data_IF_892692034745
#
_entry.id   IF_892692034745
#
_cell.length_a   1.000
_cell.length_b   1.000
_cell.length_c   1.000
_cell.angle_alpha   90.00
_cell.angle_beta   90.00
_cell.angle_gamma   90.00
#
_symmetry.space_group_name_H-M   'P 1'
#
loop_
_entity.id
_entity.type
_entity.pdbx_description
1 polymer ?
#
# COMPACT_ATOMS: atom_id res chain seq x y z
N UNK A 1 33.63 12.80 14.31
CA UNK A 1 32.53 13.56 15.41
C UNK A 1 31.66 13.50 14.95
N UNK A 2 31.26 14.55 13.84
CA UNK A 2 30.36 15.04 12.68
C UNK A 2 29.68 14.14 12.15
N UNK A 3 30.81 12.93 11.21
CA UNK A 3 30.16 11.77 10.59
C UNK A 3 29.88 10.61 11.16
N UNK A 4 30.23 10.47 12.27
CA UNK A 4 29.67 9.44 13.16
C UNK A 4 28.29 9.96 14.17
N UNK A 5 28.10 11.14 14.30
CA UNK A 5 26.42 11.58 14.63
C UNK A 5 25.26 11.52 13.75
N UNK A 6 25.70 11.96 12.37
CA UNK A 6 25.31 11.62 10.92
C UNK A 6 24.82 9.74 10.40
N UNK A 7 25.61 9.03 10.75
CA UNK A 7 25.56 7.99 10.62
C UNK A 7 24.81 7.13 11.39
N UNK A 8 24.63 7.40 12.52
CA UNK A 8 23.86 7.37 14.11
C UNK A 8 22.64 7.50 14.06
N UNK A 9 22.39 8.98 13.51
CA UNK A 9 20.97 9.77 13.28
C UNK A 9 20.27 8.59 11.63
N UNK A 10 20.92 8.52 11.11
CA UNK A 10 20.59 7.66 9.33
C UNK A 10 19.99 6.24 9.72
N UNK A 11 20.59 5.29 10.99
CA UNK A 11 20.45 4.23 11.51
C UNK A 11 19.13 4.72 12.17
N UNK A 12 18.85 5.81 12.85
CA UNK A 12 17.81 5.84 14.08
C UNK A 12 16.42 6.11 13.45
N UNK A 13 16.90 7.21 12.31
CA UNK A 13 15.87 7.05 11.64
C UNK A 13 15.15 5.59 10.44
N UNK A 14 15.99 4.98 10.01
CA UNK A 14 15.95 3.96 9.46
C UNK A 14 15.01 3.14 9.85
N UNK A 15 15.54 2.84 11.33
CA UNK A 15 14.45 1.98 12.70
C UNK A 15 13.14 2.76 12.85
N UNK A 16 13.03 3.78 12.91
CA UNK A 16 11.81 4.30 13.36
C UNK A 16 10.63 4.31 11.86
N UNK A 17 11.24 4.29 10.60
CA UNK A 17 10.64 4.19 9.44
C UNK A 17 9.96 3.10 9.09
N UNK A 18 11.13 1.47 9.71
CA UNK A 18 10.64 0.33 9.63
C UNK A 18 9.63 0.20 10.87
N UNK A 19 9.50 0.34 11.79
CA UNK A 19 8.84 0.33 12.53
C UNK A 19 6.98 1.08 12.42
N UNK A 20 7.58 2.31 11.84
CA UNK A 20 6.09 2.62 11.56
C UNK A 20 5.25 2.10 10.57
N UNK A 21 6.55 1.48 9.76
CA UNK A 21 5.65 0.70 8.57
C UNK A 21 5.08 -0.92 8.93
N UNK A 22 5.80 -0.97 10.14
CA UNK A 22 5.15 -2.62 10.08
C UNK A 22 4.16 -2.04 11.46
N UNK A 23 4.02 -1.13 12.29
CA UNK A 23 2.51 -0.76 12.80
C UNK A 23 1.48 -0.30 11.77
N UNK A 24 1.46 0.52 10.57
CA UNK A 24 0.48 0.14 9.25
C UNK A 24 0.25 -0.66 8.80
N UNK A 25 1.32 -1.63 8.64
CA UNK A 25 1.23 -3.10 7.91
C UNK A 25 -0.11 -3.89 9.23
N UNK A 26 0.51 -3.49 10.26
CA UNK A 26 -0.56 -4.51 11.74
C UNK A 26 -2.00 -3.91 11.16
N UNK A 27 -2.21 -2.89 11.26
CA UNK A 27 -3.19 -1.88 11.30
C UNK A 27 -4.27 -2.63 9.56
N UNK A 28 -3.74 -2.71 9.11
CA UNK A 28 -4.12 -3.27 8.02
C UNK A 28 -4.98 -4.54 8.28
N UNK A 29 -3.83 -5.83 8.82
CA UNK A 29 -4.65 -7.00 8.81
C UNK A 29 -5.36 -6.98 10.10
N UNK A 30 -5.49 -5.93 11.17
CA UNK A 30 -6.71 -5.61 12.07
C UNK A 30 -7.69 -5.38 11.99
N UNK A 31 -7.94 -5.01 10.45
CA UNK A 31 -8.70 -4.26 9.98
C UNK A 31 -9.84 -5.67 9.03
N UNK A 32 -8.84 -5.88 8.18
CA UNK A 32 -9.40 -6.90 7.45
C UNK A 32 -9.87 -8.43 8.48
N UNK A 33 -9.45 -8.67 9.07
CA UNK A 33 -10.12 -9.41 10.39
C UNK A 33 -11.28 -9.39 11.11
N UNK A 34 -11.37 -7.64 11.59
CA UNK A 34 -12.50 -7.49 11.99
C UNK A 34 -13.84 -6.88 10.80
N UNK A 35 -13.37 -6.34 9.65
CA UNK A 35 -14.29 -5.91 8.84
C UNK A 35 -15.33 -6.52 7.88
N UNK A 36 -16.55 -5.86 7.89
CA UNK A 36 -17.63 -6.99 7.04
C UNK A 36 -17.59 -6.17 5.92
N UNK A 37 -17.46 -7.33 5.03
CA UNK A 37 -17.61 -7.08 3.29
C UNK A 37 -19.08 -6.86 3.23
N UNK A 38 -19.49 -5.98 2.74
CA UNK A 38 -20.67 -4.81 1.89
C UNK A 38 -20.45 -5.16 -0.14
N UNK A 39 -20.12 -5.67 -0.42
CA UNK A 39 -19.31 -5.99 -1.99
C UNK A 39 -19.67 -4.62 -2.70
N UNK A 40 -19.69 -3.55 -1.81
CA UNK A 40 -19.61 -2.61 -2.95
C UNK A 40 -18.20 -1.89 -3.22
N UNK A 41 -18.01 -2.17 -5.11
CA UNK A 41 -16.87 -1.75 -5.39
C UNK A 41 -16.26 -0.82 -5.31
N UNK A 42 -14.68 -0.58 -4.76
CA UNK A 42 -13.92 0.48 -4.68
C UNK A 42 -12.72 0.25 -5.60
N UNK A 43 -12.08 1.56 -6.17
CA UNK A 43 -11.09 1.71 -6.38
C UNK A 43 -10.23 1.87 -5.52
N UNK A 44 -8.62 0.83 -5.28
CA UNK A 44 -7.93 1.30 -5.08
C UNK A 44 -6.36 1.95 -5.56
N UNK A 45 -5.40 3.01 -5.25
CA UNK A 45 -4.33 3.23 -5.44
C UNK A 45 -3.31 3.13 -4.78
N UNK A 46 -2.31 2.78 -4.94
CA UNK A 46 -1.20 2.16 -4.34
C UNK A 46 -0.68 3.86 -4.49
N UNK A 47 0.82 3.92 -3.57
CA UNK A 47 1.76 4.89 -3.29
C UNK A 47 2.68 4.96 -5.22
N UNK A 48 2.70 4.29 -5.33
CA UNK A 48 3.64 3.90 -7.18
C UNK A 48 2.42 3.78 -7.84
N UNK A 49 0.99 4.66 -7.85
CA UNK A 49 -0.10 4.53 -8.89
C UNK A 49 -0.48 3.51 -9.57
N UNK A 50 0.19 2.23 -9.37
CA UNK A 50 -1.15 0.67 -9.84
C UNK A 50 -2.24 1.01 -8.82
N UNK A 51 -3.29 0.99 -9.74
CA UNK A 51 -4.79 0.87 -9.91
C UNK A 51 -5.03 -0.52 -9.67
N UNK A 52 -6.02 -0.48 -8.49
CA UNK A 52 -7.42 -1.82 -8.63
C UNK A 52 -8.18 -1.63 -8.30
N UNK A 53 -9.24 -2.26 -9.27
CA UNK A 53 -10.67 -2.79 -8.25
C UNK A 53 -10.79 -3.75 -7.38
N UNK A 54 -11.42 -3.23 -6.28
CA UNK A 54 -11.56 -4.29 -5.11
C UNK A 54 -12.86 -4.36 -5.16
N UNK A 55 -13.41 -5.93 -4.69
CA UNK A 55 -15.03 -6.18 -4.49
C UNK A 55 -15.15 -5.18 -3.57
N UNK A 56 -14.88 -4.81 -2.25
CA UNK A 56 -15.21 -3.60 -1.03
C UNK A 56 -14.07 -3.24 -0.82
N UNK A 57 -14.20 -2.53 0.45
CA UNK A 57 -12.89 -1.47 1.04
C UNK A 57 -12.38 -2.95 1.94
N UNK A 58 -12.73 -4.29 2.30
CA UNK A 58 -12.36 -4.88 3.03
C UNK A 58 -11.38 -6.10 2.36
N UNK A 59 -11.64 -6.43 1.07
CA UNK A 59 -11.14 -6.91 0.28
C UNK A 59 -9.68 -6.21 -0.46
N UNK A 60 -9.50 -4.74 -0.03
CA UNK A 60 -8.43 -4.00 0.07
C UNK A 60 -7.46 -4.20 0.92
N UNK A 61 -8.39 -4.04 2.08
CA UNK A 61 -7.10 -4.11 3.34
C UNK A 61 -6.84 -5.32 3.60
N UNK A 62 -7.11 -6.58 3.22
CA UNK A 62 -6.43 -7.92 3.30
C UNK A 62 -5.45 -7.90 2.34
N UNK A 63 -6.05 -7.56 0.52
CA UNK A 63 -4.95 -7.42 -0.05
C UNK A 63 -3.45 -7.09 0.40
N UNK A 64 -4.02 -5.23 0.94
CA UNK A 64 -2.33 -4.83 1.72
C UNK A 64 -2.21 -5.24 2.47
N UNK A 65 -2.30 -5.95 3.52
CA UNK A 65 -1.75 -7.30 4.44
C UNK A 65 -1.43 -8.45 3.70
N UNK A 66 -1.98 -8.82 2.88
CA UNK A 66 -1.26 -10.22 2.09
C UNK A 66 -0.04 -10.10 1.34
N UNK A 67 -0.31 -8.86 0.56
CA UNK A 67 0.61 -8.35 -0.34
C UNK A 67 2.16 -7.52 0.03
N UNK A 68 1.76 -7.14 1.66
CA UNK A 68 2.42 -5.39 1.99
C UNK A 68 2.73 -4.54 1.11
N UNK A 69 1.17 -4.30 0.43
CA UNK A 69 0.77 -3.42 -0.66
C UNK A 69 0.52 -2.02 0.38
N UNK A 70 0.39 -0.83 0.03
CA UNK A 70 -0.20 0.28 0.50
C UNK A 70 -1.81 1.14 -0.23
N UNK A 71 -2.51 0.27 -1.14
CA UNK A 71 -3.24 0.71 -1.72
C UNK A 71 -4.68 1.65 -0.58
N UNK A 72 -4.85 2.88 -1.00
CA UNK A 72 -5.67 3.72 -0.47
C UNK A 72 -6.75 3.78 -1.53
N UNK A 73 -8.31 3.59 -0.70
CA UNK A 73 -9.77 3.92 -1.30
C UNK A 73 -9.37 5.55 -1.99
N UNK A 74 -9.86 5.32 -3.60
CA UNK A 74 -10.20 6.40 -4.38
C UNK A 74 -11.62 6.92 -4.60
N UNK A 75 -12.37 7.49 -5.48
CA UNK A 75 -13.57 7.27 -6.44
C UNK A 75 -13.07 6.36 -7.48
N UNK A 76 -14.42 5.54 -7.04
CA UNK A 76 -14.83 4.30 -8.15
C UNK A 76 -14.31 4.38 -9.53
N UNK A 77 -14.89 5.85 -10.02
CA UNK A 77 -14.34 6.49 -11.13
C UNK A 77 -12.71 6.67 -11.90
N UNK A 78 -11.95 6.73 -10.65
CA UNK A 78 -10.47 7.17 -10.77
C UNK A 78 -9.76 5.78 -11.60
N UNK A 79 -10.09 4.70 -10.85
CA UNK A 79 -9.73 3.56 -11.97
C UNK A 79 -10.22 3.29 -13.02
N UNK A 80 -9.89 3.66 -13.99
CA UNK A 80 -9.98 3.24 -15.52
C UNK A 80 -10.39 1.70 -15.65
N UNK A 81 -10.12 0.46 -14.58
CA UNK A 81 -10.40 -0.35 -14.91
C UNK A 81 -12.06 -1.04 -15.14
N UNK A 82 -12.49 -0.55 -15.54
CA UNK A 82 -13.93 -1.35 -16.07
C UNK A 82 -13.95 -2.66 -15.83
N UNK A 83 -14.21 -3.61 -14.63
CA UNK A 83 -14.55 -4.75 -14.79
C UNK A 83 -14.31 -5.84 -14.98
N UNK A 84 -12.57 -5.73 -14.91
CA UNK A 84 -12.49 -7.22 -14.96
C UNK A 84 -11.40 -7.30 -13.67
N UNK A 85 -12.51 -8.52 -12.76
CA UNK A 85 -11.82 -8.94 -11.85
C UNK A 85 -10.31 -9.30 -11.32
N UNK A 86 -9.40 -8.82 -10.21
CA UNK A 86 -8.15 -9.31 -10.02
C UNK A 86 -6.82 -8.38 -10.99
N UNK A 87 -6.94 -7.78 -12.15
CA UNK A 87 -5.66 -6.93 -13.01
C UNK A 87 -5.78 -6.10 -12.14
N UNK A 88 -4.33 -5.54 -12.00
CA UNK A 88 -3.64 -4.55 -11.81
C UNK A 88 -3.21 -3.46 -12.61
N UNK A 89 -2.86 -2.07 -12.77
CA UNK A 89 -2.51 -1.48 -14.33
C UNK A 89 -1.70 -0.68 -13.47
N UNK A 90 -0.53 -0.26 -13.90
CA UNK A 90 0.28 0.68 -13.45
C UNK A 90 0.15 1.98 -14.38
N UNK A 91 -0.38 3.08 -13.63
CA UNK A 91 -0.06 4.22 -14.78
C UNK A 91 1.20 4.54 -15.04
N UNK A 92 1.56 4.97 -16.96
CA UNK A 92 2.71 5.17 -17.21
C UNK A 92 3.54 6.18 -16.69
N UNK A 93 3.13 7.11 -15.56
CA UNK A 93 4.04 8.16 -15.37
C UNK A 93 4.70 7.69 -14.07
N UNK A 94 4.51 6.25 -13.25
CA UNK A 94 5.12 5.34 -12.17
C UNK A 94 6.17 4.43 -12.98
N UNK A 95 7.50 4.92 -13.79
CA UNK A 95 8.31 3.75 -14.70
C UNK A 95 8.13 2.08 -13.29
N UNK A 96 9.30 1.90 -13.85
CA UNK A 96 9.61 0.28 -13.78
C UNK A 96 10.23 0.32 -12.62
N UNK A 97 10.09 -0.24 -11.02
CA UNK A 97 11.14 -0.30 -10.22
C UNK A 97 10.17 0.71 -9.00
N UNK A 98 9.66 1.27 -8.42
CA UNK A 98 8.50 1.79 -7.30
C UNK A 98 8.37 0.78 -6.31
N UNK A 99 8.26 -0.75 -6.97
CA UNK A 99 7.63 -1.32 -5.83
C UNK A 99 8.85 -1.74 -4.96
N UNK A 100 10.24 -1.68 -5.52
CA UNK A 100 11.18 -2.44 -4.52
C UNK A 100 11.21 -1.49 -3.45
N UNK A 101 11.15 -0.02 -3.71
CA UNK A 101 11.36 0.99 -2.72
C UNK A 101 10.47 0.65 -1.35
N UNK A 102 9.15 0.13 -1.69
CA UNK A 102 7.97 0.04 -1.02
C UNK A 102 8.65 -1.60 0.03
N UNK A 103 9.09 -2.01 -0.60
CA UNK A 103 9.28 -3.91 -0.36
C UNK A 103 11.02 -3.61 0.06
N UNK A 104 11.31 -3.18 0.20
CA UNK A 104 13.00 -3.16 1.07
C UNK A 104 12.89 -1.85 2.20
N UNK A 105 11.81 -1.47 2.84
CA UNK A 105 11.72 -0.32 3.85
C UNK A 105 11.48 -1.21 5.29
#
# INVERSE_FOLDING_TARGET
MLLVCITVLAINVKNCLAHVDGAKLKEECQIADICRHDQVPICGIDSCGEMRTFIDTCDMHEFNCDTRKDFVQKPVHECWVTCKRGRSFKKPAYGDGCELENSVI
#
